data_IF_407507328081
#
_entry.id   IF_407507328081
#
_cell.length_a   1.000
_cell.length_b   1.000
_cell.length_c   1.000
_cell.angle_alpha   90.00
_cell.angle_beta   90.00
_cell.angle_gamma   90.00
#
_symmetry.space_group_name_H-M   'P 1'
#
loop_
_entity.id
_entity.type
_entity.pdbx_description
1 polymer ?
#
# COMPACT_ATOMS: atom_id res chain seq x y z
N UNK A 1 -22.52 -11.59 0.79
CA UNK A 1 -21.42 -11.88 1.10
C UNK A 1 -20.76 -10.17 1.21
N UNK A 2 -20.62 -9.99 2.30
CA UNK A 2 -20.32 -8.80 3.10
C UNK A 2 -19.16 -8.28 1.98
N UNK A 3 -18.48 -7.12 1.26
CA UNK A 3 -17.71 -7.23 1.23
C UNK A 3 -16.38 -5.45 2.16
N UNK A 4 -15.26 -6.16 2.56
CA UNK A 4 -14.04 -5.43 3.02
C UNK A 4 -14.06 -4.02 1.98
N UNK A 5 -14.13 -2.75 2.39
CA UNK A 5 -14.31 -1.47 1.87
C UNK A 5 -13.14 -0.56 2.37
N UNK A 6 -12.90 -0.77 3.76
CA UNK A 6 -12.00 -0.13 4.74
C UNK A 6 -10.35 0.13 4.26
N UNK A 7 -9.39 -1.12 3.71
CA UNK A 7 -8.45 -1.34 3.40
C UNK A 7 -7.98 -0.03 2.86
N UNK A 8 -8.54 0.49 1.68
CA UNK A 8 -8.19 2.61 1.46
C UNK A 8 -8.33 3.27 1.91
N UNK A 9 -9.40 3.25 3.34
CA UNK A 9 -9.52 4.10 4.58
C UNK A 9 -8.13 3.82 5.62
N UNK A 10 -8.05 2.53 5.64
CA UNK A 10 -6.85 1.83 7.08
C UNK A 10 -5.25 2.69 6.33
N UNK A 11 -5.36 2.58 5.37
CA UNK A 11 -3.70 2.88 4.34
C UNK A 11 -3.85 4.62 4.24
N UNK A 12 -4.50 5.15 4.15
CA UNK A 12 -4.54 6.77 4.06
C UNK A 12 -4.54 7.24 5.63
N UNK A 13 -5.23 6.32 6.75
CA UNK A 13 -4.66 6.52 8.02
C UNK A 13 -3.63 6.27 8.86
N UNK A 14 -2.45 4.90 8.11
CA UNK A 14 -1.31 4.96 8.24
C UNK A 14 -0.23 5.79 7.39
N UNK A 15 -0.49 6.55 6.43
CA UNK A 15 0.13 7.31 6.13
C UNK A 15 0.31 8.70 6.80
N UNK A 16 -0.94 8.98 7.07
CA UNK A 16 -1.03 10.02 7.96
C UNK A 16 0.08 10.07 9.21
N UNK A 17 -0.49 9.01 9.59
CA UNK A 17 0.59 8.41 10.81
C UNK A 17 2.04 8.11 10.73
N UNK A 18 2.18 7.72 9.75
CA UNK A 18 3.86 7.73 9.03
C UNK A 18 4.38 8.96 8.61
N UNK A 19 3.71 10.42 8.84
CA UNK A 19 4.07 11.36 8.21
C UNK A 19 4.47 11.29 7.04
N UNK A 20 3.70 10.82 5.87
CA UNK A 20 3.88 10.58 4.87
C UNK A 20 3.49 11.84 4.13
N UNK A 21 4.92 12.39 3.69
CA UNK A 21 4.54 13.85 2.58
C UNK A 21 5.00 13.32 0.94
N UNK A 22 4.79 14.56 -0.12
CA UNK A 22 5.05 13.78 -1.38
C UNK A 22 5.69 14.94 -1.72
N UNK A 23 6.73 15.42 -2.63
CA UNK A 23 7.05 14.00 -3.21
C UNK A 23 8.14 13.15 -2.33
N UNK A 24 7.98 11.78 -2.84
CA UNK A 24 8.77 10.54 -2.01
C UNK A 24 9.49 9.44 -2.81
N UNK A 25 10.81 9.11 -2.19
CA UNK A 25 10.91 7.77 -2.86
C UNK A 25 10.28 6.69 -2.65
N UNK A 26 10.46 5.52 -2.78
CA UNK A 26 10.09 3.65 -2.19
C UNK A 26 11.10 4.00 -1.29
N UNK A 27 12.57 4.50 -1.42
CA UNK A 27 13.09 3.72 0.05
C UNK A 27 12.37 4.58 1.30
N UNK A 28 12.10 6.04 1.17
CA UNK A 28 11.91 6.91 2.28
C UNK A 28 10.83 6.17 2.42
N UNK A 29 9.85 5.82 1.66
CA UNK A 29 8.36 5.06 2.01
C UNK A 29 8.38 3.80 2.81
N UNK A 30 9.77 2.91 2.70
CA UNK A 30 9.87 1.51 3.10
C UNK A 30 10.45 1.98 4.51
N UNK A 31 11.56 3.07 4.58
CA UNK A 31 11.77 3.50 6.32
C UNK A 31 10.48 3.97 7.24
N UNK A 32 9.78 5.13 6.34
CA UNK A 32 8.72 5.32 7.10
C UNK A 32 7.71 4.55 7.51
N UNK A 33 7.21 3.56 6.70
CA UNK A 33 5.90 2.39 7.15
C UNK A 33 7.12 1.41 7.83
N UNK A 34 8.15 1.09 7.78
CA UNK A 34 8.47 0.20 8.54
C UNK A 34 7.88 -0.92 8.60
N UNK A 35 7.00 -1.50 10.14
CA UNK A 35 6.53 -1.93 10.32
C UNK A 35 5.06 -2.04 10.67
N UNK A 36 4.67 -1.23 10.07
CA UNK A 36 3.15 -0.66 10.09
C UNK A 36 2.26 -1.84 9.47
N UNK A 37 1.24 -2.89 10.03
CA UNK A 37 0.27 -3.32 9.17
C UNK A 37 -1.14 -2.52 9.41
N UNK A 38 -1.54 -2.85 7.69
CA UNK A 38 -3.38 -2.31 8.01
C UNK A 38 -4.24 -3.76 7.66
N UNK A 39 -5.59 -3.29 8.59
CA UNK A 39 -6.36 -4.55 8.16
C UNK A 39 -6.76 -4.03 6.57
N UNK A 40 -6.58 -5.47 5.69
CA UNK A 40 -6.77 -5.45 4.40
C UNK A 40 -8.62 -6.55 4.26
N UNK A 41 -8.62 -7.54 5.00
CA UNK A 41 -9.71 -7.54 5.25
C UNK A 41 -10.67 -7.97 6.35
N UNK A 42 -11.94 -8.69 6.88
CA UNK A 42 -12.82 -8.71 8.00
C UNK A 42 -11.47 -9.40 9.19
N UNK A 43 -10.20 -10.46 8.81
CA UNK A 43 -9.77 -11.47 9.64
C UNK A 43 -8.07 -11.00 8.97
N UNK A 44 -7.81 -10.32 8.34
CA UNK A 44 -6.19 -10.20 7.68
C UNK A 44 -5.94 -8.41 7.83
N UNK A 45 -4.74 -8.87 8.41
CA UNK A 45 -3.82 -8.03 8.58
C UNK A 45 -2.66 -7.79 7.28
N UNK A 46 -1.73 -6.64 7.01
CA UNK A 46 -1.11 -7.38 6.11
C UNK A 46 0.05 -5.73 6.23
N UNK A 47 1.40 -6.12 6.30
CA UNK A 47 2.37 -5.23 6.36
C UNK A 47 2.16 -4.10 5.05
N UNK A 48 2.21 -2.54 5.06
CA UNK A 48 2.23 -2.01 4.01
C UNK A 48 3.44 -1.84 3.00
N UNK A 49 4.74 -2.70 3.79
CA UNK A 49 5.98 -1.99 3.41
C UNK A 49 6.40 -3.50 2.17
N UNK A 50 5.57 -4.42 2.76
CA UNK A 50 5.39 -5.59 1.54
C UNK A 50 5.08 -5.46 0.28
N UNK A 51 4.13 -4.68 0.13
CA UNK A 51 3.27 -3.98 -0.82
C UNK A 51 4.00 -2.72 -1.36
N UNK A 52 4.75 -2.22 -0.79
CA UNK A 52 5.49 -1.21 -1.31
C UNK A 52 6.71 -1.60 -1.83
N UNK A 53 7.45 -2.73 -1.66
CA UNK A 53 8.65 -3.23 -2.20
C UNK A 53 8.37 -3.96 -3.45
N UNK A 54 6.88 -3.99 -3.84
CA UNK A 54 6.27 -4.75 -5.29
C UNK A 54 6.01 -4.01 -6.13
N UNK A 55 6.02 -2.49 -5.97
CA UNK A 55 5.63 -1.48 -6.60
C UNK A 55 6.84 -1.43 -7.28
N UNK A 56 6.46 -0.59 -8.79
CA UNK A 56 7.63 -0.30 -9.54
C UNK A 56 8.17 0.45 -9.78
N UNK A 57 7.26 1.71 -9.97
CA UNK A 57 8.10 3.24 -9.34
C UNK A 57 9.11 3.66 -8.35
N UNK A 58 10.17 3.97 -8.30
CA UNK A 58 11.43 4.50 -7.38
C UNK A 58 10.77 5.69 -6.92
N UNK A 59 10.08 6.86 -7.56
CA UNK A 59 9.63 7.43 -7.57
C UNK A 59 8.00 8.25 -7.41
N UNK A 60 7.69 9.21 -6.57
CA UNK A 60 6.15 9.59 -6.31
C UNK A 60 6.27 10.89 -6.16
N UNK A 61 5.54 11.52 -7.28
CA UNK A 61 5.59 13.01 -6.95
C UNK A 61 4.23 13.45 -6.37
N UNK A 62 3.24 12.71 -6.84
CA UNK A 62 2.66 13.15 -5.42
C UNK A 62 1.58 11.77 -5.17
N UNK A 63 0.65 11.71 -3.80
CA UNK A 63 -0.14 10.67 -3.30
C UNK A 63 -0.74 9.90 -4.46
N UNK A 64 -1.66 10.67 -5.54
CA UNK A 64 -2.39 10.00 -6.57
C UNK A 64 -1.29 8.53 -7.71
N UNK A 65 -0.40 9.40 -7.35
CA UNK A 65 0.65 8.62 -8.16
C UNK A 65 1.49 7.26 -7.36
N UNK A 66 1.76 7.27 -5.56
CA UNK A 66 1.70 6.20 -5.07
C UNK A 66 0.48 5.37 -4.69
N UNK A 67 -0.38 5.86 -4.79
CA UNK A 67 -2.07 5.48 -4.79
C UNK A 67 -2.37 4.14 -5.81
N UNK A 68 -1.84 5.01 -6.80
CA UNK A 68 -2.10 3.94 -8.42
C UNK A 68 -1.48 2.68 -8.49
N UNK A 69 0.32 3.00 -7.84
CA UNK A 69 0.94 1.97 -7.94
C UNK A 69 0.90 1.31 -6.96
N UNK A 70 0.69 1.47 -5.57
CA UNK A 70 0.10 0.83 -4.63
C UNK A 70 -1.22 -0.39 -5.10
N UNK A 71 -2.00 0.35 -5.93
CA UNK A 71 -2.94 -0.47 -6.57
C UNK A 71 -2.87 -1.66 -7.68
N UNK A 72 -2.15 -0.99 -8.22
CA UNK A 72 -1.48 -2.00 -9.20
C UNK A 72 -0.23 -2.98 -8.73
N UNK A 73 0.39 -2.85 -7.80
CA UNK A 73 1.01 -4.28 -7.30
C UNK A 73 -0.13 -4.92 -6.57
N UNK A 74 -1.09 -4.65 -5.48
CA UNK A 74 -2.04 -5.44 -5.33
C UNK A 74 -2.80 -6.10 -6.26
N UNK A 75 -3.03 -5.51 -7.33
CA UNK A 75 -3.81 -6.47 -8.53
C UNK A 75 -2.65 -7.60 -9.53
N UNK A 76 -1.19 -7.14 -9.14
CA UNK A 76 -0.73 -8.10 -9.62
C UNK A 76 -0.11 -9.24 -8.89
N UNK A 77 -0.34 -9.17 -7.19
CA UNK A 77 -0.52 -9.88 -6.57
C UNK A 77 -1.54 -10.88 -6.42
N UNK A 78 -2.82 -10.16 -6.54
CA UNK A 78 -3.95 -11.11 -6.73
C UNK A 78 -3.84 -12.03 -8.17
N UNK A 79 -2.90 -11.47 -9.00
CA UNK A 79 -3.13 -12.17 -10.32
C UNK A 79 -2.35 -13.45 -10.35
N UNK A 80 -1.33 -13.12 -9.59
CA UNK A 80 -0.89 -14.23 -9.19
C UNK A 80 -1.34 -15.77 -8.34
N UNK A 81 -1.92 -14.84 -7.35
CA UNK A 81 -2.87 -15.88 -6.58
C UNK A 81 -3.67 -16.53 -7.55
N UNK A 82 -4.88 -15.95 -8.25
CA UNK A 82 -5.61 -16.59 -9.29
C UNK A 82 -5.01 -17.25 -10.34
N UNK A 83 -3.10 -17.52 -10.43
CA UNK A 83 -3.04 -18.28 -11.49
C UNK A 83 -3.24 -17.83 -12.94
N UNK A 84 -3.58 -16.77 -13.10
CA UNK A 84 -4.12 -15.65 -14.53
C UNK A 84 -2.57 -15.59 -15.14
#
# INVERSE_FOLDING_TARGET
MAVYTSEAHNLIKAMGKAGITFPATKAELLEKFGDMTIKVDFDKEAKISDTVKEMVPEDYSCACAFRNAYISAQMQALKKELKF
#
